data_IF_755141488630
#
_entry.id   IF_755141488630
#
_cell.length_a   1.000
_cell.length_b   1.000
_cell.length_c   1.000
_cell.angle_alpha   90.00
_cell.angle_beta   90.00
_cell.angle_gamma   90.00
#
_symmetry.space_group_name_H-M   'P 1'
#
loop_
_entity.id
_entity.type
_entity.pdbx_description
1 polymer ?
#
# COMPACT_ATOMS: atom_id res chain seq x y z
N UNK A 1 -13.34 -39.65 66.92
CA UNK A 1 -12.91 -39.77 65.25
C UNK A 1 -13.73 -38.83 65.04
N UNK A 2 -12.66 -37.57 63.68
CA UNK A 2 -13.51 -36.70 63.11
C UNK A 2 -13.03 -35.90 62.81
N UNK A 3 -11.55 -36.07 61.70
CA UNK A 3 -10.73 -34.74 61.10
C UNK A 3 -11.85 -34.43 59.69
N UNK A 4 -12.07 -33.23 59.45
CA UNK A 4 -11.82 -32.82 58.42
C UNK A 4 -11.11 -32.36 57.89
N UNK A 5 -11.00 -33.04 56.66
CA UNK A 5 -9.68 -32.88 55.87
C UNK A 5 -10.34 -31.93 54.56
N UNK A 6 -9.50 -30.75 54.57
CA UNK A 6 -9.34 -29.76 53.65
C UNK A 6 -8.26 -29.93 52.43
N UNK A 7 -9.41 -29.97 51.34
CA UNK A 7 -8.70 -30.18 50.15
C UNK A 7 -8.38 -29.17 49.25
N UNK A 8 -7.06 -28.22 49.17
CA UNK A 8 -6.91 -27.22 48.48
C UNK A 8 -6.77 -27.51 47.13
N UNK A 9 -7.54 -27.17 46.39
CA UNK A 9 -8.05 -26.70 44.38
C UNK A 9 -7.14 -25.95 44.37
N UNK A 10 -5.48 -26.21 44.48
CA UNK A 10 -4.72 -24.83 43.84
C UNK A 10 -4.81 -24.91 41.95
N UNK A 11 -5.77 -23.61 41.16
CA UNK A 11 -6.13 -23.00 40.33
C UNK A 11 -4.73 -22.97 39.48
N UNK A 12 -3.65 -23.58 38.98
CA UNK A 12 -2.84 -23.00 38.34
C UNK A 12 -3.49 -22.39 37.03
N UNK A 13 -3.39 -20.67 36.40
CA UNK A 13 -3.87 -20.02 35.58
C UNK A 13 -2.24 -20.23 34.83
N UNK A 14 -2.54 -21.26 33.85
CA UNK A 14 -1.83 -20.85 32.50
C UNK A 14 -1.70 -19.93 31.89
N UNK A 15 -0.90 -18.47 31.85
CA UNK A 15 -0.60 -17.47 31.06
C UNK A 15 -0.39 -17.80 29.83
N UNK A 16 -1.15 -18.42 28.63
CA UNK A 16 -0.76 -18.72 26.90
C UNK A 16 -0.20 -17.32 26.98
N UNK A 17 0.68 -16.52 26.98
CA UNK A 17 1.90 -15.90 26.13
C UNK A 17 1.49 -16.03 24.45
N UNK A 18 0.73 -15.81 24.12
CA UNK A 18 0.47 -15.69 22.61
C UNK A 18 1.45 -14.56 21.81
N UNK A 19 2.86 -15.11 21.25
CA UNK A 19 3.39 -14.11 20.62
C UNK A 19 2.48 -13.46 20.02
N UNK A 20 2.71 -12.24 19.39
CA UNK A 20 1.75 -11.05 18.34
C UNK A 20 1.57 -11.36 17.33
N UNK A 21 1.08 -11.94 16.51
CA UNK A 21 0.72 -12.46 14.31
C UNK A 21 1.75 -11.20 14.38
N UNK A 22 2.72 -11.19 13.69
CA UNK A 22 3.24 -9.59 12.85
C UNK A 22 2.22 -9.98 11.62
N UNK A 23 1.49 -8.36 11.35
CA UNK A 23 0.49 -8.04 10.59
C UNK A 23 1.31 -7.69 8.93
N UNK A 24 0.08 -8.21 8.44
CA UNK A 24 0.70 -8.06 7.03
C UNK A 24 1.26 -6.62 6.61
N UNK A 25 2.10 -7.14 5.52
CA UNK A 25 2.98 -5.57 5.36
C UNK A 25 2.02 -4.93 4.03
N UNK A 26 1.89 -3.65 4.18
CA UNK A 26 1.61 -3.03 3.20
C UNK A 26 2.40 -2.09 2.13
N UNK A 27 2.42 -1.44 1.34
CA UNK A 27 2.87 -1.61 -0.15
C UNK A 27 1.99 -0.43 -0.29
N UNK A 28 2.29 0.66 -0.54
CA UNK A 28 1.52 1.73 -1.66
C UNK A 28 2.11 2.40 -2.77
N UNK A 29 1.63 2.34 -4.08
CA UNK A 29 2.37 3.03 -4.83
C UNK A 29 1.48 4.00 -5.01
N UNK A 30 2.35 5.64 -5.32
CA UNK A 30 1.39 7.30 -5.85
C UNK A 30 2.17 6.97 -7.44
N UNK A 31 0.94 6.89 -8.63
CA UNK A 31 1.41 6.73 -10.44
C UNK A 31 0.29 7.51 -10.29
N UNK A 32 1.19 8.03 -11.83
CA UNK A 32 0.84 8.86 -12.99
C UNK A 32 0.55 8.22 -13.87
N UNK A 33 0.10 8.33 -15.21
CA UNK A 33 -0.22 7.63 -16.49
C UNK A 33 -0.54 8.00 -17.49
N UNK A 34 0.02 7.62 -18.57
CA UNK A 34 -0.41 8.30 -20.12
C UNK A 34 -1.41 7.43 -20.96
N UNK A 35 -2.76 7.52 -21.12
CA UNK A 35 -3.72 6.49 -21.64
C UNK A 35 -3.04 7.03 -23.55
N UNK A 36 -3.01 5.85 -24.19
CA UNK A 36 -3.09 5.93 -25.47
C UNK A 36 -3.31 4.28 -25.79
N UNK A 37 -4.63 4.55 -26.69
CA UNK A 37 -5.88 3.42 -26.74
C UNK A 37 -6.14 2.55 -25.55
N UNK A 38 -6.29 3.14 -24.45
CA UNK A 38 -6.05 2.83 -23.08
C UNK A 38 -5.40 2.68 -21.99
N UNK A 39 -5.85 3.03 -20.79
CA UNK A 39 -5.10 2.98 -19.45
C UNK A 39 -3.70 2.29 -19.45
N UNK A 40 -2.46 2.86 -18.79
CA UNK A 40 -1.47 2.01 -18.48
C UNK A 40 -1.64 0.72 -17.39
N UNK A 41 -1.62 -0.46 -17.44
CA UNK A 41 -1.76 -1.50 -16.93
C UNK A 41 0.00 -2.06 -16.09
N UNK A 42 -0.06 -1.99 -14.83
CA UNK A 42 0.92 -2.55 -14.15
C UNK A 42 1.08 -3.66 -13.73
N UNK A 43 2.50 -4.09 -13.03
CA UNK A 43 2.69 -5.32 -11.95
C UNK A 43 3.62 -4.69 -10.97
N UNK A 44 3.34 -4.99 -9.64
CA UNK A 44 3.89 -4.85 -8.59
C UNK A 44 5.02 -6.23 -8.22
N UNK A 45 5.88 -5.72 -8.63
CA UNK A 45 7.12 -7.38 -7.75
C UNK A 45 7.78 -7.16 -6.38
N UNK A 46 8.05 -8.11 -5.43
CA UNK A 46 8.87 -8.39 -4.73
C UNK A 46 9.94 -9.25 -5.18
N UNK A 47 10.97 -9.31 -4.51
CA UNK A 47 11.72 -10.00 -5.62
C UNK A 47 11.94 -10.71 -7.16
N UNK A 48 11.35 -10.31 -7.66
CA UNK A 48 10.97 -10.58 -9.36
C UNK A 48 9.44 -11.09 -9.26
N UNK A 49 8.60 -11.43 -8.20
CA UNK A 49 7.56 -12.51 -8.14
C UNK A 49 6.39 -11.31 -7.88
N UNK A 50 5.42 -11.35 -9.24
CA UNK A 50 4.17 -10.75 -8.86
C UNK A 50 3.00 -11.08 -7.66
N UNK A 51 3.41 -9.62 -7.08
CA UNK A 51 2.29 -9.76 -5.57
C UNK A 51 1.12 -9.00 -5.84
N UNK A 52 0.96 -7.68 -6.53
CA UNK A 52 0.00 -6.99 -7.37
C UNK A 52 -0.37 -6.65 -8.79
N UNK A 53 -1.46 -5.94 -8.82
CA UNK A 53 -1.18 -5.71 -10.61
C UNK A 53 -2.24 -4.63 -10.15
N UNK A 54 -2.41 -3.69 -11.11
CA UNK A 54 -3.80 -2.17 -11.23
C UNK A 54 -3.72 -1.85 -12.76
N UNK A 55 -4.69 -1.13 -13.18
CA UNK A 55 -5.00 -0.11 -13.95
C UNK A 55 -5.28 1.37 -13.27
N UNK A 56 -4.29 2.11 -14.92
CA UNK A 56 -4.32 3.83 -14.20
C UNK A 56 -5.76 4.57 -14.01
N UNK A 57 -6.63 4.38 -13.88
CA UNK A 57 -8.32 5.10 -14.34
C UNK A 57 -8.05 6.57 -14.33
N UNK A 58 -7.14 7.10 -13.98
CA UNK A 58 -6.97 8.19 -13.75
C UNK A 58 -5.87 9.10 -14.49
N UNK A 59 -5.34 8.13 -15.84
CA UNK A 59 -4.22 8.73 -16.64
C UNK A 59 -4.89 9.25 -17.54
N UNK A 60 -4.14 10.24 -17.94
CA UNK A 60 -4.63 11.59 -19.15
C UNK A 60 -4.52 10.77 -20.47
N UNK A 61 -5.77 11.20 -20.97
CA UNK A 61 -5.61 10.41 -22.44
C UNK A 61 -4.62 11.69 -23.11
N UNK A 62 -4.15 10.77 -23.86
CA UNK A 62 -2.91 11.62 -24.56
C UNK A 62 -3.76 12.11 -26.09
N UNK A 63 -4.54 11.40 -26.30
CA UNK A 63 -5.49 12.12 -27.36
C UNK A 63 -6.23 13.14 -27.36
N UNK A 64 -6.65 13.10 -26.27
CA UNK A 64 -7.92 14.55 -25.75
C UNK A 64 -7.32 15.62 -25.02
N UNK A 65 -5.98 14.97 -24.22
CA UNK A 65 -5.54 16.06 -22.90
C UNK A 65 -4.24 16.43 -23.49
N UNK A 66 -3.67 16.06 -24.07
CA UNK A 66 -1.92 15.50 -24.47
C UNK A 66 -0.83 15.22 -23.16
N UNK A 67 0.30 15.60 -23.51
CA UNK A 67 1.36 14.54 -22.43
C UNK A 67 1.17 15.14 -20.94
N UNK A 68 1.48 13.99 -20.35
CA UNK A 68 1.32 14.62 -18.75
C UNK A 68 2.44 15.23 -18.39
N UNK A 69 3.42 15.87 -18.82
CA UNK A 69 4.19 17.07 -19.07
C UNK A 69 3.97 18.07 -19.61
N UNK A 70 3.76 18.15 -20.69
CA UNK A 70 2.93 19.24 -20.72
C UNK A 70 1.58 20.13 -20.46
N UNK A 71 0.60 19.50 -19.33
CA UNK A 71 -0.11 19.40 -18.34
C UNK A 71 0.48 20.41 -17.41
N UNK A 72 -0.44 21.52 -17.25
CA UNK A 72 0.20 22.80 -16.35
C UNK A 72 -0.02 21.93 -14.82
N UNK A 73 -0.81 20.89 -14.89
CA UNK A 73 -0.76 20.86 -13.48
C UNK A 73 -0.82 18.70 -13.44
N UNK A 74 0.29 18.07 -13.64
CA UNK A 74 0.75 16.61 -14.18
C UNK A 74 0.12 16.16 -12.79
N UNK A 75 0.47 16.10 -11.69
CA UNK A 75 0.45 15.96 -10.38
C UNK A 75 -1.36 15.33 -9.91
N UNK A 76 -2.17 15.96 -10.73
CA UNK A 76 -3.58 15.98 -10.39
C UNK A 76 -3.93 14.69 -10.79
N UNK A 77 -3.50 13.80 -11.71
CA UNK A 77 -3.34 12.73 -12.23
C UNK A 77 -2.95 11.66 -11.48
N UNK A 78 -2.48 11.95 -10.58
CA UNK A 78 -1.97 10.57 -9.45
C UNK A 78 -2.66 9.95 -8.64
N UNK A 79 -2.80 8.28 -9.23
CA UNK A 79 -3.76 7.51 -8.57
C UNK A 79 -2.90 6.75 -7.52
N UNK A 80 -3.32 6.58 -6.04
CA UNK A 80 -2.87 5.26 -5.10
C UNK A 80 -3.46 4.10 -5.25
N UNK A 81 -2.36 3.19 -4.85
CA UNK A 81 -3.03 2.13 -4.70
C UNK A 81 -2.04 1.45 -3.56
N UNK A 82 -2.97 0.31 -2.77
CA UNK A 82 -2.43 -0.26 -1.65
C UNK A 82 -2.60 -1.52 -1.72
N UNK A 83 -1.34 -2.62 -1.37
CA UNK A 83 -1.53 -3.95 -1.22
C UNK A 83 -1.07 -4.57 0.24
N UNK A 84 -1.81 -5.04 0.38
CA UNK A 84 -1.30 -6.48 1.69
C UNK A 84 -0.70 -7.35 1.19
N UNK A 85 0.77 -7.49 1.78
CA UNK A 85 1.60 -8.63 1.45
C UNK A 85 1.65 -9.61 2.52
N UNK A 86 0.78 -10.65 2.54
CA UNK A 86 1.06 -11.41 3.65
C UNK A 86 2.38 -11.68 4.15
N UNK A 87 2.81 -11.93 5.62
CA UNK A 87 3.95 -12.05 6.02
C UNK A 87 4.72 -13.30 5.88
N UNK A 88 4.37 -13.99 5.72
CA UNK A 88 4.97 -15.39 4.65
C UNK A 88 5.53 -14.95 3.67
N UNK A 89 5.28 -14.17 3.03
CA UNK A 89 5.42 -13.72 1.33
C UNK A 89 6.38 -12.45 1.66
N UNK A 90 6.54 -11.73 2.99
CA UNK A 90 7.43 -10.44 3.05
C UNK A 90 8.25 -10.69 2.95
N UNK A 91 9.17 -10.12 1.77
CA UNK A 91 10.97 -9.89 2.30
C UNK A 91 11.47 -8.93 2.62
N UNK A 92 11.88 -8.88 4.20
CA UNK A 92 12.48 -7.35 4.40
C UNK A 92 13.85 -7.20 3.60
N UNK A 93 14.43 -7.97 3.15
CA UNK A 93 15.56 -7.92 2.42
C UNK A 93 14.99 -7.42 0.82
N UNK A 94 13.82 -7.77 0.30
CA UNK A 94 13.62 -7.67 -0.62
C UNK A 94 13.82 -6.29 -1.85
N UNK A 95 14.20 -6.54 -2.81
CA UNK A 95 13.54 -5.46 -4.04
C UNK A 95 12.03 -5.66 -4.13
N UNK A 96 11.20 -4.34 -4.31
CA UNK A 96 10.06 -3.89 -4.74
C UNK A 96 10.13 -3.14 -5.98
N UNK A 97 9.47 -3.82 -7.20
CA UNK A 97 9.59 -3.27 -8.61
C UNK A 97 8.13 -3.21 -9.36
N UNK A 98 7.87 -1.83 -9.91
CA UNK A 98 7.14 -1.69 -10.66
C UNK A 98 7.30 -1.49 -12.23
N UNK A 99 6.15 -2.40 -12.83
CA UNK A 99 6.51 -2.66 -14.62
C UNK A 99 4.96 -2.53 -15.16
N UNK A 100 5.66 -1.10 -16.28
CA UNK A 100 4.52 -1.29 -17.52
C UNK A 100 4.19 -2.50 -17.71
N UNK A 101 2.90 -3.42 -18.13
CA UNK A 101 2.49 -4.76 -18.81
C UNK A 101 2.04 -4.29 -20.21
N UNK A 102 1.41 -2.81 -20.55
CA UNK A 102 0.81 -3.07 -21.60
C UNK A 102 1.49 -2.14 -22.40
N UNK A 103 2.38 -1.80 -22.36
CA UNK A 103 3.48 -0.68 -23.46
C UNK A 103 2.66 -0.75 -25.04
N UNK A 104 2.58 0.57 -25.21
CA UNK A 104 1.81 0.79 -26.68
C UNK A 104 2.33 2.20 -27.24
N UNK A 105 2.54 2.18 -28.12
CA UNK A 105 3.57 3.13 -28.84
C UNK A 105 3.03 3.28 -30.37
N UNK A 106 2.42 4.62 -30.80
CA UNK A 106 2.15 5.13 -32.06
C UNK A 106 3.44 6.13 -32.28
N UNK A 107 3.66 5.68 -33.85
CA UNK A 107 4.97 7.13 -34.57
C UNK A 107 3.82 7.98 -35.16
N UNK A 108 3.53 9.28 -34.97
CA UNK A 108 3.03 10.20 -35.58
C UNK A 108 3.56 11.33 -35.30
N UNK A 109 3.39 12.41 -36.02
CA UNK A 109 3.72 13.37 -35.50
C UNK A 109 4.21 14.49 -34.27
N UNK A 110 3.18 13.94 -33.37
CA UNK A 110 2.57 14.45 -31.73
C UNK A 110 3.23 13.29 -30.86
N UNK A 111 4.05 11.86 -31.32
CA UNK A 111 4.09 10.48 -30.45
C UNK A 111 2.72 10.66 -29.56
N UNK A 112 1.80 9.71 -29.74
CA UNK A 112 1.08 9.23 -28.77
C UNK A 112 1.66 7.85 -28.33
N UNK A 113 1.87 7.27 -26.98
CA UNK A 113 2.51 6.44 -25.89
C UNK A 113 1.75 6.16 -24.94
N UNK A 114 1.75 4.98 -24.12
CA UNK A 114 1.26 4.83 -22.93
C UNK A 114 2.52 4.61 -22.46
N UNK A 115 2.41 5.27 -21.30
CA UNK A 115 3.66 5.73 -20.26
C UNK A 115 2.96 5.46 -18.85
N UNK A 116 3.85 4.94 -17.93
CA UNK A 116 3.39 5.10 -16.40
C UNK A 116 4.83 5.53 -15.56
N UNK A 117 4.15 6.19 -14.64
CA UNK A 117 5.28 7.41 -13.87
C UNK A 117 5.20 7.02 -12.80
N UNK A 118 6.21 6.88 -11.76
CA UNK A 118 6.05 6.11 -10.41
C UNK A 118 6.58 8.09 -9.71
N UNK A 119 5.20 8.19 -8.51
CA UNK A 119 5.64 9.17 -8.03
C UNK A 119 6.44 8.71 -6.45
N UNK A 120 5.93 7.57 -5.87
CA UNK A 120 6.57 7.17 -4.36
C UNK A 120 6.14 5.66 -4.73
N UNK A 121 6.93 5.10 -3.62
CA UNK A 121 7.06 3.64 -3.81
C UNK A 121 6.82 4.07 -1.53
N UNK A 122 5.93 3.90 -1.27
CA UNK A 122 5.67 3.49 0.45
C UNK A 122 5.45 1.71 0.96
N UNK A 123 6.46 1.77 2.11
CA UNK A 123 6.52 0.10 2.27
C UNK A 123 6.51 0.23 3.84
N UNK A 124 5.14 -0.17 4.48
CA UNK A 124 4.97 0.14 5.73
C UNK A 124 5.29 1.71 6.44
N UNK A 125 4.78 2.27 5.72
CA UNK A 125 4.86 3.52 6.20
C UNK A 125 6.28 4.39 5.41
N UNK A 126 7.68 3.78 5.16
CA UNK A 126 8.27 4.13 4.93
C UNK A 126 8.35 4.86 3.15
N UNK A 127 8.62 5.56 2.83
CA UNK A 127 8.30 6.13 1.61
C UNK A 127 9.74 6.27 1.14
N UNK A 128 9.82 5.90 -0.07
CA UNK A 128 10.86 5.81 -1.66
C UNK A 128 10.10 6.98 -2.56
N UNK A 129 10.81 7.84 -2.59
CA UNK A 129 10.32 9.07 -3.43
C UNK A 129 11.18 8.61 -5.28
N UNK A 130 10.33 9.30 -5.78
CA UNK A 130 11.11 8.44 -7.46
C UNK A 130 12.36 9.00 -7.72
N UNK A 131 13.12 10.06 -7.16
CA UNK A 131 14.55 10.71 -7.08
C UNK A 131 15.59 9.58 -6.49
N UNK A 132 14.70 8.07 -5.70
CA UNK A 132 15.61 7.58 -4.76
C UNK A 132 15.47 5.78 -5.67
N UNK A 133 14.37 6.13 -6.53
CA UNK A 133 14.44 4.80 -7.27
C UNK A 133 15.59 4.44 -8.20
N UNK A 134 15.47 3.26 -8.99
CA UNK A 134 16.42 3.05 -10.02
C UNK A 134 15.78 2.21 -10.64
N UNK A 135 16.00 3.20 -12.03
CA UNK A 135 15.22 2.65 -13.55
C UNK A 135 16.68 1.45 -13.92
N UNK A 136 15.49 -0.06 -14.08
CA UNK A 136 16.48 -0.74 -14.42
C UNK A 136 15.97 -1.25 -15.52
N UNK A 137 16.50 -2.12 -16.87
CA UNK A 137 16.36 -2.80 -17.72
C UNK A 137 16.81 -4.22 -17.99
N UNK A 138 16.49 -5.40 -17.50
CA UNK A 138 17.07 -6.22 -16.40
C UNK A 138 17.83 -5.94 -15.64
N UNK A 139 19.25 -6.06 -15.55
CA UNK A 139 20.22 -5.85 -14.20
C UNK A 139 21.19 -4.53 -14.89
N UNK A 140 20.86 -3.86 -15.93
CA UNK A 140 21.10 -2.47 -16.49
C UNK A 140 20.71 -1.58 -15.63
N UNK A 141 21.22 -0.59 -15.21
CA UNK A 141 20.91 0.80 -14.86
C UNK A 141 20.88 1.73 -15.84
N UNK A 142 19.36 2.26 -15.85
CA UNK A 142 19.38 3.08 -16.94
C UNK A 142 19.35 4.82 -16.21
N UNK A 143 19.68 5.57 -17.12
CA UNK A 143 19.70 6.88 -16.82
C UNK A 143 18.80 7.83 -17.67
N UNK A 144 17.77 8.47 -17.03
CA UNK A 144 16.87 9.28 -17.24
C UNK A 144 16.91 10.46 -16.58
N UNK A 145 16.34 11.61 -17.37
CA UNK A 145 15.84 12.84 -16.83
C UNK A 145 14.53 12.68 -16.27
N UNK A 146 14.61 13.02 -14.94
CA UNK A 146 13.18 12.68 -14.25
C UNK A 146 12.41 14.01 -14.83
N UNK A 147 11.19 14.01 -15.41
CA UNK A 147 10.20 14.77 -15.59
C UNK A 147 9.00 14.77 -14.89
N UNK A 148 9.51 16.85 -13.93
CA UNK A 148 8.41 17.03 -13.19
C UNK A 148 8.69 16.29 -11.59
N UNK A 149 9.75 15.41 -11.22
CA UNK A 149 9.72 14.99 -10.72
C UNK A 149 9.44 13.48 -10.44
N UNK A 150 8.51 12.89 -11.35
CA UNK A 150 8.32 11.60 -11.10
C UNK A 150 9.00 10.74 -12.09
N UNK A 151 9.09 9.00 -11.96
CA UNK A 151 10.48 8.34 -12.53
C UNK A 151 9.36 7.94 -13.80
N UNK A 152 9.77 7.74 -15.00
CA UNK A 152 9.23 7.09 -16.37
C UNK A 152 9.88 6.12 -16.63
N UNK A 153 8.55 5.14 -17.02
CA UNK A 153 8.52 3.76 -16.90
C UNK A 153 7.81 4.13 -18.54
N UNK A 154 8.72 4.09 -19.84
CA UNK A 154 8.29 4.19 -20.70
C UNK A 154 7.84 2.72 -21.84
N UNK A 155 8.88 1.67 -21.40
CA UNK A 155 8.59 0.22 -21.92
C UNK A 155 8.28 -0.70 -21.04
N UNK A 156 7.99 -1.51 -21.45
CA UNK A 156 7.32 -3.10 -20.47
C UNK A 156 8.73 -3.30 -20.18
N UNK A 157 9.81 -3.61 -20.94
CA UNK A 157 11.70 -4.08 -20.31
C UNK A 157 12.31 -3.28 -19.53
N UNK A 158 11.15 -1.88 -18.73
CA UNK A 158 11.98 -1.35 -17.68
C UNK A 158 11.01 -1.03 -16.25
N UNK A 159 11.80 -1.41 -15.56
CA UNK A 159 11.54 -1.73 -14.52
C UNK A 159 11.61 -0.15 -13.16
N UNK A 160 11.19 0.49 -12.18
CA UNK A 160 11.29 1.05 -11.64
C UNK A 160 11.81 0.19 -10.25
N UNK A 161 12.86 0.53 -9.56
CA UNK A 161 12.98 -0.50 -8.54
C UNK A 161 13.12 0.59 -6.84
N UNK A 162 12.63 0.06 -6.07
CA UNK A 162 12.77 0.29 -4.70
C UNK A 162 13.91 -0.73 -4.32
N UNK A 163 15.04 -0.41 -3.72
CA UNK A 163 15.80 -0.81 -3.07
C UNK A 163 16.00 -0.82 -1.39
N UNK A 164 15.71 -1.72 -0.98
CA UNK A 164 15.08 -1.83 0.88
C UNK A 164 16.73 -1.30 1.31
N UNK A 165 16.26 -0.48 2.35
CA UNK A 165 17.65 0.06 3.16
C UNK A 165 18.19 -0.80 3.71
N UNK A 166 19.28 -0.63 4.26
CA UNK A 166 20.68 -1.57 4.80
C UNK A 166 19.78 -2.30 5.85
N UNK A 167 19.28 -1.71 6.93
CA UNK A 167 18.48 -2.52 7.73
C UNK A 167 17.43 -3.75 7.35
N UNK A 168 16.76 -3.22 6.43
CA UNK A 168 15.77 -3.74 5.77
C UNK A 168 14.54 -3.17 5.38
N UNK A 169 13.81 -3.32 4.96
CA UNK A 169 12.23 -2.56 5.14
C UNK A 169 11.58 -2.47 6.75
N UNK A 170 10.97 -1.84 6.94
CA UNK A 170 10.47 -1.51 8.10
C UNK A 170 9.24 -2.52 8.66
N UNK A 171 9.25 -3.11 9.62
CA UNK A 171 7.83 -4.58 10.30
C UNK A 171 6.67 -3.24 9.75
N UNK A 172 5.57 -3.58 9.77
CA UNK A 172 4.45 -3.22 9.66
C UNK A 172 4.16 -2.90 11.19
N UNK A 173 4.06 -1.91 11.72
CA UNK A 173 3.61 -1.18 13.37
C UNK A 173 2.20 -1.86 13.81
N UNK A 174 2.10 -2.74 14.58
CA UNK A 174 0.82 -3.14 15.35
C UNK A 174 0.69 -2.04 15.96
N UNK A 175 0.07 -0.78 16.11
CA UNK A 175 -0.82 -0.17 16.82
C UNK A 175 -1.95 -0.62 17.82
N UNK A 176 -1.13 -0.97 18.91
CA UNK A 176 -2.21 -2.02 19.99
C UNK A 176 -2.59 -0.33 20.64
N UNK A 177 -3.74 -0.40 20.00
CA UNK A 177 -4.49 0.32 21.05
C UNK A 177 -5.04 -0.33 22.24
N UNK A 178 -4.65 0.32 22.97
CA UNK A 178 -5.21 0.10 24.61
C UNK A 178 -6.79 -0.63 24.41
N UNK A 179 -6.72 -1.66 24.83
CA UNK A 179 -7.83 -2.55 24.97
C UNK A 179 -8.85 -1.17 25.98
N UNK A 180 -10.05 -1.28 24.96
CA UNK A 180 -11.14 -0.04 25.46
C UNK A 180 -11.51 -0.76 26.94
N UNK A 181 -11.01 0.12 27.86
CA UNK A 181 -11.47 -0.78 29.42
C UNK A 181 -13.16 -0.15 29.23
N UNK A 182 -14.15 -1.34 29.11
CA UNK A 182 -15.12 -0.76 29.16
C UNK A 182 -15.43 0.10 30.56
N UNK A 183 -15.86 1.39 30.20
CA UNK A 183 -16.16 2.54 31.16
C UNK A 183 -18.11 2.20 31.59
N UNK A 184 -17.96 1.18 32.81
CA UNK A 184 -19.42 1.27 33.11
C UNK A 184 -20.11 2.56 33.08
N UNK A 185 -21.08 2.93 32.63
CA UNK A 185 -22.16 3.57 32.64
C UNK A 185 -22.87 3.50 34.01
N UNK A 186 -23.04 4.77 34.93
CA UNK A 186 -23.70 4.36 35.72
C UNK A 186 -25.26 4.84 35.65
N UNK A 187 -25.69 4.34 34.14
CA UNK A 187 -27.34 4.56 34.33
C UNK A 187 -28.03 4.07 35.40
N UNK A 188 -28.76 4.72 36.01
CA UNK A 188 -29.39 5.00 36.67
C UNK A 188 -30.76 5.91 36.14
N UNK A 189 -31.49 4.97 35.33
CA UNK A 189 -32.82 5.13 34.96
C UNK A 189 -33.95 5.13 36.06
N UNK A 190 -34.51 6.50 36.27
CA UNK A 190 -35.82 6.32 37.31
C UNK A 190 -36.71 6.67 36.04
N UNK A 191 -38.15 5.68 36.35
CA UNK A 191 -38.90 5.60 35.01
C UNK A 191 -40.09 6.85 35.55
N UNK A 192 -39.83 7.49 34.57
CA UNK A 192 -40.92 9.13 34.63
C UNK A 192 -42.25 8.34 35.17
N UNK A 193 -43.47 9.32 35.78
CA UNK A 193 -44.73 8.94 36.12
C UNK A 193 -45.57 8.92 34.39
N UNK A 194 -46.27 8.32 34.66
CA UNK A 194 -47.09 7.90 33.35
C UNK A 194 -48.55 8.72 34.28
N UNK A 195 -49.05 10.00 33.25
CA UNK A 195 -50.18 10.25 33.49
C UNK A 195 -51.38 9.75 32.94
N UNK A 196 -52.60 9.45 33.68
CA UNK A 196 -53.70 8.33 33.01
C UNK A 196 -54.83 9.75 32.16
N UNK A 197 -54.75 9.64 31.39
CA UNK A 197 -55.42 10.26 30.40
C UNK A 197 -57.05 10.40 30.98
N UNK A 198 -58.14 10.86 31.89
CA UNK A 198 -59.40 10.81 31.87
C UNK A 198 -60.06 11.03 30.51
N UNK A 199 -61.46 10.11 30.23
CA UNK A 199 -62.38 10.69 29.17
C UNK A 199 -63.15 11.48 29.78
#
# INVERSE_FOLDING_TARGET
>A
MGNPKLCSVGFTAALLSGAPALADATIKLSLAGEAFDGPPKFELRLDGKVIGSGVLDKAIDTGETGRLFANAKPRSYLQEFEFAVPESQFRKDGEISVILTNDKYLDEEVGRDRNLFVDAITVNGLEIVAADLKLLNGDKLQLLDYQAGLMPIYESTNMAVAVPPATGWPAEQVIDLPEATPVALPVKLTPKPVVPIAR
#
